data_IF_099588200322
#
_entry.id   IF_099588200322
#
_cell.length_a   1.000
_cell.length_b   1.000
_cell.length_c   1.000
_cell.angle_alpha   90.00
_cell.angle_beta   90.00
_cell.angle_gamma   90.00
#
_symmetry.space_group_name_H-M   'P 1'
#
loop_
_entity.id
_entity.type
_entity.pdbx_description
1 polymer ?
#
# COMPACT_ATOMS: atom_id res chain seq x y z
N UNK A 1 -49.43 6.00 4.95
CA UNK A 1 -48.00 4.93 4.55
C UNK A 1 -48.37 3.57 5.49
N UNK A 2 -48.10 3.05 4.84
CA UNK A 2 -48.15 1.22 5.79
C UNK A 2 -46.99 1.22 6.65
N UNK A 3 -47.35 0.47 7.55
CA UNK A 3 -46.40 -0.47 8.46
C UNK A 3 -45.28 -1.12 7.63
N UNK A 4 -45.76 -2.12 7.11
CA UNK A 4 -45.07 -2.59 5.60
C UNK A 4 -44.26 -1.89 5.04
N UNK A 5 -44.56 -0.47 4.27
CA UNK A 5 -43.37 0.29 3.80
C UNK A 5 -42.18 0.56 4.76
N UNK A 6 -42.56 1.54 6.28
CA UNK A 6 -41.42 1.59 6.76
C UNK A 6 -41.01 0.52 7.40
N UNK A 7 -41.32 -0.83 7.38
CA UNK A 7 -40.29 -1.91 7.85
C UNK A 7 -39.57 -2.23 6.19
N UNK A 8 -39.71 -2.54 5.66
CA UNK A 8 -38.76 -2.43 4.44
C UNK A 8 -37.96 -1.63 4.16
N UNK A 9 -38.37 -0.62 4.41
CA UNK A 9 -36.81 1.05 4.30
C UNK A 9 -36.26 0.61 5.33
N UNK A 10 -36.55 0.45 6.53
CA UNK A 10 -35.80 0.47 7.45
C UNK A 10 -34.44 -0.65 7.38
N UNK A 11 -35.28 -1.95 6.94
CA UNK A 11 -34.13 -2.89 6.34
C UNK A 11 -33.38 -2.24 5.44
N UNK A 12 -33.67 -1.97 3.97
CA UNK A 12 -32.65 -1.88 3.24
C UNK A 12 -31.29 -0.89 3.60
N UNK A 13 -32.24 0.36 4.43
CA UNK A 13 -30.91 1.07 4.76
C UNK A 13 -29.96 0.30 5.63
N UNK A 14 -30.46 -0.51 6.60
CA UNK A 14 -29.64 -1.59 7.21
C UNK A 14 -28.42 -2.12 6.75
N UNK A 15 -28.97 -2.38 5.54
CA UNK A 15 -28.13 -3.16 4.66
C UNK A 15 -27.20 -2.50 3.93
N UNK A 16 -27.21 -1.46 3.58
CA UNK A 16 -26.18 -0.38 2.83
C UNK A 16 -25.50 0.04 3.79
N UNK A 17 -25.25 -0.28 5.22
CA UNK A 17 -24.70 0.49 6.73
C UNK A 17 -23.50 -0.55 6.99
N UNK A 18 -23.71 -1.59 5.95
CA UNK A 18 -22.71 -3.24 6.59
C UNK A 18 -21.94 -3.36 5.57
N UNK A 19 -21.35 -2.36 4.72
CA UNK A 19 -20.32 -2.30 3.42
C UNK A 19 -19.18 -1.49 3.61
N UNK A 20 -18.80 -1.20 4.50
CA UNK A 20 -17.09 -0.40 4.41
C UNK A 20 -16.28 -0.98 5.96
N UNK A 21 -16.00 -2.18 6.05
CA UNK A 21 -15.74 -2.32 7.55
C UNK A 21 -14.21 -3.00 7.03
N UNK A 22 -12.53 -2.23 6.82
CA UNK A 22 -11.95 -3.08 6.92
C UNK A 22 -11.28 -4.62 7.35
N UNK A 23 -11.40 -5.73 6.72
CA UNK A 23 -10.79 -6.85 7.31
C UNK A 23 -10.68 -7.16 8.57
N UNK A 24 -10.91 -7.56 9.76
CA UNK A 24 -9.59 -7.77 10.94
C UNK A 24 -8.16 -8.17 10.29
N UNK A 25 -7.28 -7.37 11.07
CA UNK A 25 -5.68 -8.23 10.28
C UNK A 25 -5.73 -9.79 10.54
N UNK A 26 -5.23 -10.37 10.16
CA UNK A 26 -4.77 -11.84 10.70
C UNK A 26 -3.23 -12.17 10.78
N UNK A 27 -3.00 -12.62 11.79
CA UNK A 27 -1.56 -13.20 12.41
C UNK A 27 -1.57 -14.77 10.96
N UNK A 28 -0.15 -14.65 10.76
CA UNK A 28 -0.03 -15.97 9.87
C UNK A 28 0.03 -17.03 11.03
N UNK A 29 -0.58 -18.24 11.10
CA UNK A 29 -0.21 -19.19 11.69
C UNK A 29 0.74 -19.72 11.39
N UNK A 30 1.69 -19.99 11.76
CA UNK A 30 3.20 -20.28 12.01
C UNK A 30 3.45 -21.85 11.48
N UNK A 31 2.33 -23.05 11.93
CA UNK A 31 1.92 -24.07 11.91
C UNK A 31 1.67 -24.68 10.34
N UNK A 32 0.82 -23.50 9.75
CA UNK A 32 1.06 -23.43 8.27
C UNK A 32 2.41 -23.57 7.77
N UNK A 33 3.22 -23.16 7.69
CA UNK A 33 4.67 -23.24 7.29
C UNK A 33 5.09 -24.35 7.00
N UNK A 34 4.99 -25.25 7.01
CA UNK A 34 5.25 -26.70 6.48
C UNK A 34 4.57 -26.76 5.55
N UNK A 35 2.93 -26.15 5.19
CA UNK A 35 2.51 -26.62 3.86
C UNK A 35 2.88 -25.26 2.95
N UNK A 36 2.90 -24.48 3.58
CA UNK A 36 3.02 -23.35 2.54
C UNK A 36 4.59 -23.17 2.35
N UNK A 37 5.01 -23.95 1.06
CA UNK A 37 6.27 -23.77 0.53
C UNK A 37 6.40 -22.92 -0.83
N UNK A 38 5.80 -22.93 -1.91
CA UNK A 38 5.51 -22.41 -2.87
C UNK A 38 4.77 -21.28 -3.06
N UNK A 39 4.90 -20.08 -2.99
CA UNK A 39 4.13 -18.64 -3.46
C UNK A 39 3.87 -18.14 -4.12
N UNK A 40 2.76 -18.13 -4.90
CA UNK A 40 2.80 -17.33 -6.04
C UNK A 40 2.55 -15.40 -5.19
N UNK A 41 2.90 -14.78 -6.06
CA UNK A 41 3.40 -13.54 -6.28
C UNK A 41 2.30 -12.62 -7.23
N UNK A 42 0.98 -12.08 -6.61
CA UNK A 42 0.22 -11.69 -7.75
C UNK A 42 0.97 -10.61 -7.74
N UNK A 43 0.41 -9.93 -9.34
CA UNK A 43 1.10 -8.41 -9.62
C UNK A 43 0.49 -7.61 -8.87
N UNK A 44 1.34 -6.50 -8.61
CA UNK A 44 1.13 -5.86 -7.13
C UNK A 44 0.33 -4.91 -7.92
N UNK A 45 -0.36 -4.26 -6.78
CA UNK A 45 -1.65 -3.20 -7.01
C UNK A 45 -0.26 -1.80 -6.55
N UNK A 46 -0.60 -0.63 -7.22
CA UNK A 46 0.11 0.68 -7.19
C UNK A 46 -0.30 1.65 -7.63
N UNK A 47 -0.41 2.99 -7.16
CA UNK A 47 -0.56 4.15 -7.38
C UNK A 47 -0.14 4.12 -8.55
N UNK A 48 -1.22 4.88 -9.93
CA UNK A 48 -0.28 4.91 -11.27
C UNK A 48 0.64 6.11 -11.16
N UNK A 49 0.87 6.91 -10.32
CA UNK A 49 1.31 8.18 -9.88
C UNK A 49 2.17 8.42 -8.41
N UNK A 50 3.27 8.51 -8.16
CA UNK A 50 3.88 8.73 -7.28
C UNK A 50 3.29 9.70 -5.84
N UNK A 51 3.12 9.57 -5.14
CA UNK A 51 2.42 10.85 -4.59
C UNK A 51 3.35 11.37 -3.33
N UNK A 52 2.64 13.29 -3.23
CA UNK A 52 3.56 13.82 -2.75
C UNK A 52 2.36 14.72 -1.57
N UNK A 53 2.44 14.67 -0.27
CA UNK A 53 1.24 14.79 0.46
C UNK A 53 1.79 16.16 1.51
N UNK A 54 0.96 16.78 2.63
CA UNK A 54 0.74 17.52 3.70
C UNK A 54 -0.05 16.80 4.58
N UNK A 55 0.13 16.07 5.70
CA UNK A 55 -0.92 15.34 6.25
C UNK A 55 -2.01 16.68 6.83
N UNK A 56 -1.38 17.52 7.48
CA UNK A 56 -2.28 18.80 8.01
C UNK A 56 -1.86 20.31 7.01
N UNK A 57 -2.81 20.12 6.11
CA UNK A 57 -2.27 21.40 5.04
C UNK A 57 -2.90 22.87 5.59
N UNK A 58 -2.11 23.75 5.46
CA UNK A 58 -2.87 25.03 6.08
C UNK A 58 -4.32 25.48 5.89
N UNK A 59 -4.67 24.96 4.35
CA UNK A 59 -6.04 25.53 3.60
C UNK A 59 -7.08 24.65 4.24
N UNK A 60 -6.87 23.44 5.21
CA UNK A 60 -8.23 22.09 5.06
C UNK A 60 -9.20 23.47 5.51
N UNK A 61 -9.33 24.52 5.81
CA UNK A 61 -10.26 24.83 7.00
C UNK A 61 -10.88 25.82 6.12
N UNK A 62 -10.76 25.64 4.68
CA UNK A 62 -11.33 26.72 4.03
C UNK A 62 -12.67 26.37 3.10
N UNK A 63 -12.88 25.08 3.70
CA UNK A 63 -14.36 24.68 2.87
C UNK A 63 -13.97 24.12 1.70
N UNK A 64 -15.04 24.58 0.23
CA UNK A 64 -14.77 23.58 -1.43
C UNK A 64 -13.48 24.34 -1.82
N UNK A 65 -13.57 25.57 -1.31
CA UNK A 65 -12.44 26.32 -2.36
C UNK A 65 -11.14 25.61 -1.70
N UNK A 66 -10.72 25.40 -0.77
CA UNK A 66 -9.34 25.29 -0.07
C UNK A 66 -9.91 24.11 -0.43
N UNK A 67 -10.33 22.87 -0.72
CA UNK A 67 -10.57 21.71 -1.14
C UNK A 67 -9.70 21.48 -2.48
N UNK A 68 -10.34 22.62 -3.51
CA UNK A 68 -10.15 22.29 -5.07
C UNK A 68 -8.58 23.16 -5.19
N UNK A 69 -8.20 24.01 -4.15
CA UNK A 69 -6.87 24.15 -4.40
C UNK A 69 -5.88 23.51 -3.86
N UNK A 70 -5.94 22.80 -3.27
CA UNK A 70 -5.29 21.43 -2.45
C UNK A 70 -4.69 20.29 -3.71
N UNK A 71 -6.48 19.47 -4.31
CA UNK A 71 -6.26 18.78 -5.29
C UNK A 71 -5.43 19.15 -6.26
N UNK A 72 -5.61 20.26 -6.91
CA UNK A 72 -4.23 20.88 -8.10
C UNK A 72 -2.99 21.21 -7.79
N UNK A 73 -2.64 21.68 -6.60
CA UNK A 73 -1.32 21.09 -5.75
C UNK A 73 -0.97 20.15 -5.80
N UNK A 74 -1.99 18.79 -5.19
CA UNK A 74 -1.51 17.69 -5.38
C UNK A 74 -1.57 17.08 -6.70
N UNK A 75 -2.24 16.85 -7.37
CA UNK A 75 -2.02 16.80 -8.68
C UNK A 75 -0.84 17.13 -9.72
N UNK A 76 -0.11 18.70 -9.61
CA UNK A 76 0.57 18.95 -10.05
C UNK A 76 2.53 17.85 -9.12
N UNK A 77 2.18 18.26 -7.97
CA UNK A 77 3.74 17.55 -6.52
C UNK A 77 3.19 15.95 -7.71
N UNK A 78 2.54 15.19 -7.81
CA UNK A 78 2.35 13.59 -8.37
C UNK A 78 3.25 14.30 -9.89
N UNK A 79 3.02 15.08 -10.81
CA UNK A 79 3.19 14.85 -11.68
C UNK A 79 5.11 14.91 -11.74
N UNK A 80 5.54 16.08 -10.80
CA UNK A 80 6.52 16.96 -10.33
C UNK A 80 7.28 15.54 -10.17
N UNK A 81 6.91 14.62 -9.04
CA UNK A 81 7.64 13.69 -8.70
C UNK A 81 7.69 12.77 -9.50
N UNK A 82 6.65 12.00 -10.52
CA UNK A 82 6.71 11.25 -11.69
C UNK A 82 8.24 11.80 -12.30
N UNK A 83 8.31 12.69 -12.87
CA UNK A 83 9.08 13.64 -13.49
C UNK A 83 10.71 13.00 -12.97
N UNK A 84 10.64 13.39 -11.49
CA UNK A 84 12.17 13.37 -10.40
C UNK A 84 12.53 12.00 -10.56
N UNK A 85 11.34 10.65 -10.25
CA UNK A 85 11.69 9.37 -10.64
C UNK A 85 12.22 9.27 -12.05
N UNK A 86 12.37 9.24 -13.29
CA UNK A 86 11.99 9.33 -14.75
C UNK A 86 13.28 9.61 -14.77
N UNK A 87 14.07 11.03 -14.27
CA UNK A 87 15.35 11.64 -14.52
C UNK A 87 16.41 10.67 -13.77
N UNK A 88 16.02 9.60 -12.63
CA UNK A 88 16.67 8.93 -11.59
C UNK A 88 16.49 7.38 -12.81
N UNK A 89 15.84 7.30 -13.81
CA UNK A 89 15.22 5.85 -14.14
C UNK A 89 14.80 5.12 -13.25
N UNK A 90 14.22 5.57 -12.37
CA UNK A 90 13.60 4.58 -10.78
C UNK A 90 11.82 4.19 -11.48
N UNK A 91 11.70 3.10 -11.49
CA UNK A 91 10.48 2.58 -11.83
C UNK A 91 9.69 1.83 -10.19
N UNK A 92 9.58 2.53 -9.27
CA UNK A 92 9.03 2.23 -8.40
C UNK A 92 7.70 1.01 -8.31
N UNK A 93 7.32 0.62 -9.25
CA UNK A 93 6.54 -0.79 -9.35
C UNK A 93 7.38 -1.58 -8.91
N UNK A 94 8.19 -1.66 -10.09
CA UNK A 94 9.25 -3.06 -10.32
C UNK A 94 9.85 -2.96 -9.49
N UNK A 95 10.71 -1.71 -8.51
CA UNK A 95 11.06 -2.53 -7.19
C UNK A 95 10.88 -2.63 -6.22
N UNK A 96 9.09 -2.29 -5.78
CA UNK A 96 8.83 -3.06 -4.48
C UNK A 96 7.82 -4.69 -5.10
N UNK A 97 7.55 -4.79 -6.17
CA UNK A 97 7.23 -6.04 -7.04
C UNK A 97 8.80 -6.77 -6.75
N UNK A 98 10.00 -6.36 -6.83
CA UNK A 98 11.73 -7.51 -6.75
C UNK A 98 11.93 -7.44 -5.21
N UNK A 99 11.32 -6.10 -4.27
CA UNK A 99 11.65 -6.55 -3.29
C UNK A 99 10.84 -7.33 -2.08
N UNK A 100 9.70 -7.47 -2.28
CA UNK A 100 8.94 -8.83 -2.05
C UNK A 100 8.66 -10.09 -2.09
N UNK A 101 9.66 -10.05 -3.73
CA UNK A 101 9.99 -11.20 -4.31
C UNK A 101 11.29 -11.63 -3.35
N UNK A 102 12.14 -10.92 -3.40
CA UNK A 102 13.44 -11.11 -2.69
C UNK A 102 13.50 -11.21 -0.96
N UNK A 103 12.42 -10.20 -0.44
CA UNK A 103 12.38 -10.92 1.20
C UNK A 103 12.06 -11.63 0.85
N UNK A 104 10.59 -12.40 0.65
CA UNK A 104 9.75 -13.65 0.57
C UNK A 104 11.00 -14.51 0.68
N UNK A 105 11.65 -14.59 -0.94
CA UNK A 105 12.56 -15.51 -1.21
C UNK A 105 13.40 -15.89 0.28
N UNK A 106 14.13 -14.63 0.95
CA UNK A 106 15.20 -15.08 1.91
C UNK A 106 14.01 -15.39 3.25
N UNK A 107 13.24 -15.06 3.31
CA UNK A 107 12.60 -15.80 4.44
C UNK A 107 11.78 -17.53 4.22
N UNK A 108 12.78 -18.35 3.23
CA UNK A 108 12.39 -19.39 2.70
C UNK A 108 11.73 -19.88 2.04
N UNK A 109 10.52 -19.32 1.10
CA UNK A 109 9.58 -19.09 0.35
C UNK A 109 10.39 -19.80 -1.31
N UNK A 110 10.09 -20.79 -1.80
CA UNK A 110 9.78 -20.96 -3.28
C UNK A 110 8.86 -19.84 -3.98
N UNK A 111 9.63 -18.47 -4.42
CA UNK A 111 9.06 -17.69 -4.96
C UNK A 111 8.81 -17.96 -6.18
N UNK A 112 7.29 -17.50 -6.82
CA UNK A 112 6.95 -17.15 -8.20
C UNK A 112 6.22 -16.11 -8.57
N UNK A 113 6.19 -15.76 -9.71
CA UNK A 113 5.19 -14.46 -10.00
C UNK A 113 4.27 -14.98 -11.13
N UNK A 114 2.89 -13.92 -10.82
CA UNK A 114 1.89 -14.18 -11.39
C UNK A 114 2.30 -13.66 -12.91
N UNK A 115 2.01 -15.01 -14.41
CA UNK A 115 1.50 -14.63 -15.37
C UNK A 115 0.79 -13.32 -15.77
N UNK A 116 -0.24 -13.26 -15.21
CA UNK A 116 -1.42 -11.93 -15.08
C UNK A 116 -1.39 -11.04 -14.89
N UNK A 117 -1.56 -10.02 -15.23
CA UNK A 117 -1.72 -8.29 -14.90
C UNK A 117 -3.21 -8.41 -13.86
N UNK A 118 -3.10 -7.44 -13.55
CA UNK A 118 -3.25 -6.68 -12.00
C UNK A 118 -4.78 -6.31 -12.89
N UNK A 119 -6.22 -6.86 -13.02
CA UNK A 119 -7.01 -5.83 -13.09
C UNK A 119 -7.09 -4.41 -12.87
N UNK A 120 -7.53 -3.21 -13.62
CA UNK A 120 -7.05 -2.41 -13.60
C UNK A 120 -8.38 -1.53 -11.99
N UNK A 121 -9.42 -2.28 -12.22
CA UNK A 121 -10.52 -1.63 -10.69
C UNK A 121 -10.10 -2.52 -9.35
N UNK A 122 -9.15 -3.28 -9.65
CA UNK A 122 -8.49 -4.04 -8.47
C UNK A 122 -6.92 -3.42 -7.92
N UNK A 123 -6.47 -2.16 -8.61
CA UNK A 123 -4.73 -1.76 -8.36
C UNK A 123 -5.02 -1.29 -6.87
N UNK A 124 -6.05 -0.89 -6.34
CA UNK A 124 -6.63 -0.48 -4.60
C UNK A 124 -7.05 -1.25 -3.73
N UNK A 125 -6.72 -2.52 -3.88
CA UNK A 125 -7.25 -3.77 -3.40
C UNK A 125 -7.16 -5.30 -3.64
N UNK A 126 -7.46 -5.72 -2.74
CA UNK A 126 -7.26 -7.12 -2.75
C UNK A 126 -7.88 -7.90 -4.54
N UNK A 127 -7.16 -8.28 -5.06
CA UNK A 127 -7.78 -9.49 -5.69
C UNK A 127 -9.20 -10.48 -5.83
N UNK A 128 -9.95 -9.52 -6.62
CA UNK A 128 -11.55 -11.08 -6.25
C UNK A 128 -11.09 -12.40 -6.59
N UNK A 129 -9.84 -12.60 -7.54
CA UNK A 129 -9.89 -14.04 -8.08
C UNK A 129 -8.53 -13.73 -8.02
N UNK A 130 -7.53 -15.16 -7.96
CA UNK A 130 -6.48 -15.50 -8.46
C UNK A 130 -6.54 -16.48 -9.60
N UNK A 131 -5.86 -15.98 -10.03
CA UNK A 131 -4.87 -17.00 -11.26
C UNK A 131 -4.88 -18.46 -11.19
N UNK A 132 -5.42 -18.82 -11.91
CA UNK A 132 -5.05 -20.38 -12.28
C UNK A 132 -3.21 -20.82 -12.38
N UNK A 133 -2.44 -21.05 -11.18
CA UNK A 133 -0.94 -20.60 -11.88
C UNK A 133 -0.50 -22.38 -10.72
N UNK A 134 -0.46 -23.57 -11.58
CA UNK A 134 -0.37 -24.90 -11.36
C UNK A 134 1.02 -25.05 -9.71
N UNK A 135 0.76 -25.99 -9.49
CA UNK A 135 1.93 -26.03 -8.29
C UNK A 135 2.18 -25.03 -7.17
N UNK A 136 1.47 -24.35 -7.31
CA UNK A 136 1.67 -23.32 -5.78
C UNK A 136 0.85 -23.39 -4.59
N UNK A 137 1.33 -23.68 -3.29
CA UNK A 137 0.88 -23.80 -2.40
C UNK A 137 -0.50 -22.42 -1.88
N UNK A 138 0.10 -21.06 -1.92
CA UNK A 138 -0.58 -20.08 -1.65
C UNK A 138 -0.37 -18.77 -2.41
N UNK A 139 -0.94 -17.58 -2.66
CA UNK A 139 -1.11 -16.57 -3.42
C UNK A 139 -0.70 -15.70 -2.34
N UNK A 140 0.35 -14.70 -2.77
CA UNK A 140 0.67 -13.56 -1.72
C UNK A 140 0.05 -12.18 -2.79
N UNK A 141 -0.82 -11.67 -2.38
CA UNK A 141 -1.33 -10.41 -2.69
C UNK A 141 -0.97 -9.25 -2.27
N UNK A 142 -0.52 -8.17 -2.74
CA UNK A 142 -0.27 -7.26 -2.37
C UNK A 142 -0.66 -5.65 -3.16
N UNK A 143 -0.99 -4.44 -2.47
CA UNK A 143 -1.34 -3.76 -3.20
C UNK A 143 -0.78 -1.98 -1.99
N UNK A 144 -0.69 -0.88 -2.55
CA UNK A 144 -0.26 -0.28 -1.92
C UNK A 144 -1.17 1.23 -2.64
N UNK A 145 -1.18 1.43 -1.01
CA UNK A 145 -2.21 2.53 -0.90
C UNK A 145 -1.61 3.75 -1.30
N UNK A 146 -0.14 3.67 -0.51
CA UNK A 146 0.49 4.90 -1.05
C UNK A 146 1.71 4.96 -1.43
N UNK A 147 2.97 5.00 -1.99
CA UNK A 147 4.22 4.96 -2.45
C UNK A 147 4.53 6.86 -2.60
N UNK A 148 5.68 7.29 -1.70
CA UNK A 148 5.64 8.54 -2.35
C UNK A 148 6.60 9.36 -1.44
N UNK A 149 6.69 10.87 -0.84
CA UNK A 149 6.73 11.49 0.22
C UNK A 149 5.12 12.16 1.02
N UNK A 150 5.79 12.35 2.28
CA UNK A 150 5.06 12.95 3.20
C UNK A 150 5.26 14.07 3.86
N UNK A 151 4.97 15.17 4.14
CA UNK A 151 4.86 15.80 5.53
C UNK A 151 3.89 15.67 6.41
N UNK A 152 4.40 15.72 7.69
CA UNK A 152 3.10 15.89 8.71
C UNK A 152 2.39 17.39 8.50
N UNK A 153 3.44 18.21 8.20
CA UNK A 153 2.69 19.72 7.95
C UNK A 153 3.12 20.93 7.29
N UNK A 154 2.58 21.72 6.90
CA UNK A 154 3.59 22.48 5.69
C UNK A 154 5.08 23.15 6.58
N UNK A 155 5.60 23.10 7.33
CA UNK A 155 7.24 23.31 7.89
C UNK A 155 7.73 22.16 8.18
N UNK A 156 6.95 21.10 8.10
CA UNK A 156 8.12 19.76 8.14
C UNK A 156 8.49 19.27 7.32
N UNK A 157 9.71 18.00 7.62
CA UNK A 157 10.44 17.95 6.01
C UNK A 157 9.37 16.62 5.82
N UNK A 158 9.67 16.87 4.29
CA UNK A 158 9.23 15.83 3.33
C UNK A 158 10.30 14.33 3.48
N UNK A 159 9.30 13.33 3.75
CA UNK A 159 10.22 11.89 4.54
C UNK A 159 9.44 10.67 3.52
N UNK A 160 9.77 9.60 2.82
CA UNK A 160 9.43 8.68 2.38
C UNK A 160 8.55 8.10 2.97
N UNK A 161 7.12 7.73 2.50
CA UNK A 161 6.05 7.38 2.98
C UNK A 161 5.60 6.47 2.32
N UNK A 162 5.32 4.80 2.57
CA UNK A 162 4.60 3.41 1.84
C UNK A 162 4.28 2.89 2.78
N UNK A 163 2.45 2.65 2.45
CA UNK A 163 1.52 2.15 2.82
C UNK A 163 1.59 0.61 2.05
N UNK A 164 1.57 -0.40 2.54
CA UNK A 164 1.21 -1.95 2.11
C UNK A 164 -0.10 -2.27 2.48
N UNK A 165 -0.87 -3.23 1.81
CA UNK A 165 -1.89 -3.96 2.53
C UNK A 165 -1.32 -5.33 1.79
N UNK A 166 -1.20 -6.31 2.58
CA UNK A 166 -0.50 -7.88 1.85
C UNK A 166 -1.63 -9.05 2.42
N UNK A 167 -1.98 -9.87 1.96
CA UNK A 167 -2.38 -11.26 1.83
C UNK A 167 -2.30 -12.12 1.31
N UNK A 168 -2.17 -13.17 2.37
CA UNK A 168 -1.91 -14.37 1.73
C UNK A 168 -2.69 -15.69 2.03
N UNK A 169 -3.22 -16.07 0.61
CA UNK A 169 -4.01 -16.95 0.63
C UNK A 169 -3.95 -18.17 -0.32
N UNK A 170 -4.42 -19.14 0.93
CA UNK A 170 -4.31 -20.84 0.63
C UNK A 170 -5.09 -21.18 -0.97
N UNK A 171 -4.03 -21.41 -2.06
CA UNK A 171 -4.44 -21.60 -3.46
C UNK A 171 -5.26 -22.77 -3.31
N UNK A 172 -5.21 -23.64 -2.56
CA UNK A 172 -6.34 -24.58 -2.74
C UNK A 172 -8.26 -24.77 -2.30
N UNK A 173 -7.48 -23.63 -1.06
CA UNK A 173 -9.12 -23.76 -0.14
C UNK A 173 -9.83 -22.52 -0.36
N UNK A 174 -8.71 -21.15 -0.82
CA UNK A 174 -9.06 -19.41 -0.87
C UNK A 174 -9.21 -19.55 0.73
N UNK A 175 -8.72 -20.09 1.74
CA UNK A 175 -8.79 -19.57 3.01
C UNK A 175 -7.63 -18.44 3.13
N UNK A 176 -7.90 -17.52 4.08
CA UNK A 176 -6.57 -16.59 4.33
C UNK A 176 -6.34 -16.80 4.96
N UNK A 177 -5.28 -16.84 5.36
CA UNK A 177 -3.75 -17.26 5.82
C UNK A 177 -2.64 -16.18 6.56
N UNK A 178 -3.02 -14.93 6.04
CA UNK A 178 -2.53 -13.55 6.98
C UNK A 178 -3.27 -12.69 5.76
N UNK A 179 -3.34 -11.73 6.74
CA UNK A 179 -3.66 -10.49 6.16
C UNK A 179 -3.00 -9.24 7.24
N UNK A 180 -2.70 -7.92 6.75
CA UNK A 180 -1.95 -7.05 7.69
C UNK A 180 -1.52 -6.15 6.38
N UNK A 181 -1.63 -4.63 7.16
CA UNK A 181 -1.09 -3.43 6.65
C UNK A 181 0.43 -2.82 7.01
N UNK A 182 1.09 -2.35 6.70
CA UNK A 182 2.47 -2.01 6.82
C UNK A 182 2.84 -0.78 6.46
N UNK A 183 3.02 -0.02 7.22
CA UNK A 183 3.32 1.77 6.82
C UNK A 183 4.78 1.97 7.04
N UNK A 184 5.13 2.46 6.53
CA UNK A 184 7.18 3.09 6.57
C UNK A 184 6.49 4.72 6.61
N UNK A 185 6.71 5.34 7.66
CA UNK A 185 6.73 6.53 7.55
C UNK A 185 6.25 7.26 9.00
N UNK A 186 5.70 8.17 9.13
CA UNK A 186 4.76 8.90 9.94
C UNK A 186 3.67 8.71 10.18
N UNK A 187 3.79 7.72 11.49
CA UNK A 187 2.30 7.24 11.51
C UNK A 187 1.19 8.38 11.79
N UNK A 188 -0.47 8.41 11.61
CA UNK A 188 -1.54 9.01 12.25
C UNK A 188 -1.72 8.15 13.70
N UNK A 189 -2.40 9.33 14.33
CA UNK A 189 -3.07 8.34 15.10
C UNK A 189 -3.76 7.28 15.00
N UNK A 190 -4.36 6.74 13.49
CA UNK A 190 -5.66 6.03 13.62
C UNK A 190 -5.09 4.75 12.91
N UNK A 191 -3.71 4.02 13.09
CA UNK A 191 -2.86 3.31 12.46
C UNK A 191 -2.93 2.00 13.99
N UNK A 192 -4.02 1.62 15.02
CA UNK A 192 -3.74 0.58 15.66
C UNK A 192 -3.77 -1.03 14.83
N UNK A 193 -3.87 -1.19 13.25
CA UNK A 193 -3.98 -2.69 13.23
C UNK A 193 -2.86 -2.81 12.08
N UNK A 194 -2.00 -1.68 12.36
CA UNK A 194 -1.04 -1.96 10.98
C UNK A 194 0.59 -1.63 12.18
N UNK A 195 1.22 -2.15 11.05
CA UNK A 195 3.01 -2.67 11.21
C UNK A 195 3.61 -1.36 10.92
N UNK A 196 3.94 -0.54 11.91
CA UNK A 196 5.04 0.95 11.87
C UNK A 196 6.20 0.28 11.45
N UNK A 197 6.64 0.79 10.60
CA UNK A 197 8.21 1.13 10.15
C UNK A 197 8.68 2.39 9.95
N UNK A 198 9.69 2.94 10.92
CA UNK A 198 10.30 4.03 11.32
C UNK A 198 11.00 4.62 10.02
N UNK A 199 10.90 5.89 9.31
CA UNK A 199 12.06 6.23 8.56
C UNK A 199 13.10 6.64 9.14
N UNK A 200 14.49 6.51 8.17
CA UNK A 200 15.78 6.51 8.61
C UNK A 200 15.56 8.00 8.51
N UNK A 201 16.42 8.56 9.50
CA UNK A 201 16.96 10.07 9.53
C UNK A 201 17.46 10.84 8.44
N UNK A 202 18.12 10.27 7.71
CA UNK A 202 18.82 10.05 6.61
C UNK A 202 18.21 11.14 5.41
N UNK A 203 16.88 10.37 5.15
CA UNK A 203 16.04 10.51 4.33
C UNK A 203 14.89 11.86 4.88
N UNK A 204 15.56 12.90 4.89
CA UNK A 204 14.84 14.29 4.85
C UNK A 204 14.58 15.09 3.91
N UNK A 205 13.91 16.01 3.69
CA UNK A 205 13.99 16.67 2.52
C UNK A 205 13.02 17.77 2.86
N UNK A 206 13.85 19.45 2.99
CA UNK A 206 12.98 20.42 3.86
C UNK A 206 11.76 20.94 3.00
N UNK A 207 11.82 20.51 1.79
CA UNK A 207 10.54 21.02 0.85
C UNK A 207 10.49 20.14 -0.13
N UNK A 208 9.26 20.44 -1.12
CA UNK A 208 9.51 19.73 -2.87
C UNK A 208 11.04 20.37 -3.36
N UNK A 209 11.46 21.05 -3.54
CA UNK A 209 12.50 21.65 -4.32
C UNK A 209 13.54 21.01 -4.11
N UNK A 210 13.75 20.53 -2.50
CA UNK A 210 14.91 19.71 -1.94
C UNK A 210 14.75 18.27 -2.97
N UNK A 211 13.41 17.92 -3.14
CA UNK A 211 13.08 16.41 -3.65
C UNK A 211 13.42 16.01 -5.44
N UNK A 212 13.36 17.87 -5.76
CA UNK A 212 13.45 17.93 -7.32
C UNK A 212 15.03 17.72 -7.20
N UNK A 213 16.01 19.06 -6.63
CA UNK A 213 16.72 19.11 -7.00
C UNK A 213 18.04 18.06 -7.30
N UNK A 214 17.35 16.87 -6.38
CA UNK A 214 18.41 15.62 -5.92
C UNK A 214 17.85 14.51 -6.75
N UNK A 215 17.58 14.14 -8.01
CA UNK A 215 16.37 12.92 -8.44
C UNK A 215 17.34 11.78 -7.84
N UNK A 216 18.65 11.16 -7.76
CA UNK A 216 19.32 9.82 -7.56
C UNK A 216 18.77 9.55 -6.08
N UNK A 217 19.15 10.94 -5.54
CA UNK A 217 18.72 11.16 -3.67
C UNK A 217 17.27 10.66 -3.45
N UNK A 218 16.35 11.20 -4.19
CA UNK A 218 14.68 10.88 -4.08
C UNK A 218 14.62 9.91 -4.42
N UNK A 219 14.91 8.98 -5.51
CA UNK A 219 14.97 7.86 -5.80
C UNK A 219 15.41 6.89 -4.89
N UNK A 220 16.64 6.65 -4.07
CA UNK A 220 17.11 6.24 -3.14
C UNK A 220 16.33 6.11 -2.29
N UNK A 221 15.76 7.28 -1.62
CA UNK A 221 15.36 7.59 -0.56
C UNK A 221 13.71 6.35 -0.07
N UNK A 222 13.23 6.37 -1.24
CA UNK A 222 12.24 5.70 -1.85
C UNK A 222 12.25 4.30 -1.83
N UNK A 223 13.34 3.70 -2.47
CA UNK A 223 14.15 2.46 -2.48
C UNK A 223 14.18 1.68 -1.35
N UNK A 224 15.10 2.58 -0.17
CA UNK A 224 15.14 2.30 1.05
C UNK A 224 13.81 2.00 1.84
N UNK A 225 12.65 2.76 1.61
CA UNK A 225 11.98 2.60 2.43
C UNK A 225 11.12 0.89 1.74
N UNK A 226 11.02 0.70 0.48
CA UNK A 226 10.67 -0.15 -0.35
C UNK A 226 11.02 -1.60 0.03
N UNK A 227 12.20 -1.65 0.41
CA UNK A 227 13.02 -2.42 0.95
C UNK A 227 12.85 -3.26 2.58
N UNK A 228 12.63 -1.75 3.07
CA UNK A 228 12.14 -1.87 4.36
C UNK A 228 10.92 -2.50 4.89
N UNK A 229 9.85 -1.97 4.31
CA UNK A 229 8.42 -2.19 4.15
C UNK A 229 8.46 -4.04 3.99
N UNK A 230 9.08 -4.30 2.43
CA UNK A 230 9.03 -5.70 1.98
C UNK A 230 10.24 -6.61 2.94
N UNK A 231 10.86 -6.18 3.32
CA UNK A 231 11.44 -6.81 4.70
C UNK A 231 10.74 -6.81 6.21
N UNK A 232 10.30 -6.19 6.37
CA UNK A 232 8.84 -6.24 7.81
C UNK A 232 7.87 -7.03 7.29
N UNK A 233 7.23 -7.00 6.14
CA UNK A 233 6.48 -8.00 5.41
C UNK A 233 6.76 -9.70 5.53
N UNK A 234 7.80 -9.75 5.12
CA UNK A 234 8.62 -10.82 4.57
C UNK A 234 8.69 -11.32 6.53
N UNK A 235 8.99 -10.69 7.74
CA UNK A 235 9.00 -10.80 9.09
C UNK A 235 8.00 -11.46 9.53
N UNK A 236 6.80 -10.89 9.23
CA UNK A 236 5.66 -11.59 9.28
C UNK A 236 5.19 -13.23 9.52
N UNK A 237 6.06 -13.70 8.43
CA UNK A 237 6.14 -15.33 8.22
C UNK A 237 7.22 -15.96 8.40
N UNK A 238 7.87 -15.71 9.45
CA UNK A 238 9.48 -15.63 10.00
C UNK A 238 9.18 -15.96 11.31
#
# INVERSE_FOLDING_TARGET
>A
MSSLLKLALATVLALVLSGCGSLPPESFDHSSRVTVRRVCLATLGVPDRPQVTIMNPVGAGFGVVGTLIESHRTASAQQEMQTVLAKASYDYESALSSSVFVAMSKAGFTMVRSPEARPEKERSRFLAHYPDVQRVDAFLDVYADYVGFQASNSSEDYRPHLEISARLVDAKTGKILYQGRIVYGMSGETEEDAVLVHPEDAYRFRDRTALEANPTRTARALQGAIEAVAWELAKQFM
#
